data_IF_420402009249
#
_entry.id   IF_420402009249
#
_cell.length_a   1.000
_cell.length_b   1.000
_cell.length_c   1.000
_cell.angle_alpha   90.00
_cell.angle_beta   90.00
_cell.angle_gamma   90.00
#
_symmetry.space_group_name_H-M   'P 1'
#
loop_
_entity.id
_entity.type
_entity.pdbx_description
1 polymer ?
#
# COMPACT_ATOMS: atom_id res chain seq x y z
N UNK A 1 -1.92 17.48 -50.60
CA UNK A 1 -1.93 16.73 -49.32
C UNK A 1 -1.39 16.49 -48.24
N UNK A 2 -1.92 17.34 -47.70
CA UNK A 2 -1.16 17.76 -46.23
C UNK A 2 -1.67 16.50 -45.33
N UNK A 3 -0.86 15.53 -44.57
CA UNK A 3 -1.41 14.92 -43.51
C UNK A 3 -0.99 15.57 -42.14
N UNK A 4 -2.33 15.61 -41.56
CA UNK A 4 -1.69 16.19 -40.36
C UNK A 4 -1.66 15.19 -39.02
N UNK A 5 -0.52 15.55 -38.96
CA UNK A 5 0.15 14.76 -37.61
C UNK A 5 -0.65 15.32 -36.60
N UNK A 6 -1.32 14.87 -35.89
CA UNK A 6 -1.85 15.06 -34.58
C UNK A 6 -0.61 14.62 -33.22
N UNK A 7 0.01 15.81 -32.97
CA UNK A 7 0.77 15.28 -32.44
C UNK A 7 0.19 16.06 -30.85
N UNK A 8 0.05 14.35 -29.88
CA UNK A 8 -0.77 14.11 -28.47
C UNK A 8 0.38 14.87 -27.91
N UNK A 9 0.26 15.97 -27.91
CA UNK A 9 0.94 16.77 -26.37
C UNK A 9 0.12 16.11 -24.97
N UNK A 10 0.64 14.54 -24.89
CA UNK A 10 1.12 14.46 -23.67
C UNK A 10 1.78 15.07 -22.53
N UNK A 11 1.05 16.50 -22.50
CA UNK A 11 1.41 16.94 -21.12
C UNK A 11 0.89 16.50 -19.84
N UNK A 12 1.90 15.36 -19.25
CA UNK A 12 1.92 14.74 -18.30
C UNK A 12 2.28 15.57 -16.55
N UNK A 13 1.28 16.16 -16.44
CA UNK A 13 1.83 16.86 -15.51
C UNK A 13 1.35 16.43 -14.41
N UNK A 14 0.52 14.90 -14.68
CA UNK A 14 0.41 14.07 -13.77
C UNK A 14 1.42 13.14 -12.73
N UNK A 15 0.68 12.96 -10.99
CA UNK A 15 1.81 12.48 -10.30
C UNK A 15 2.38 11.03 -10.89
N UNK A 16 3.03 10.82 -10.90
CA UNK A 16 3.61 9.42 -11.31
C UNK A 16 3.01 8.39 -10.76
N UNK A 17 2.14 7.38 -10.85
CA UNK A 17 1.64 6.20 -10.77
C UNK A 17 2.46 5.76 -10.01
N UNK A 18 3.42 4.83 -9.93
CA UNK A 18 4.68 4.40 -9.32
C UNK A 18 4.49 4.75 -7.73
N UNK A 19 4.82 6.97 -7.54
CA UNK A 19 4.67 7.44 -6.42
C UNK A 19 3.59 7.15 -5.57
N UNK A 20 2.40 7.10 -6.28
CA UNK A 20 0.80 6.48 -5.48
C UNK A 20 0.95 5.35 -4.63
N UNK A 21 1.21 3.81 -5.73
CA UNK A 21 1.29 2.66 -5.41
C UNK A 21 2.42 2.45 -4.16
N UNK A 22 3.75 3.06 -4.10
CA UNK A 22 4.62 2.74 -3.18
C UNK A 22 3.99 3.69 -1.70
N UNK A 23 2.75 4.17 -2.30
CA UNK A 23 1.80 4.71 -0.33
C UNK A 23 0.95 4.52 -0.02
N UNK A 24 0.47 3.02 -1.08
CA UNK A 24 -0.34 2.02 -0.53
C UNK A 24 0.12 1.02 0.70
N UNK A 25 -0.54 1.59 1.75
CA UNK A 25 -0.44 0.54 2.48
C UNK A 25 -1.19 -0.80 3.45
N UNK A 26 -0.95 -2.07 3.65
CA UNK A 26 -1.53 -2.74 4.24
C UNK A 26 -1.25 -2.55 5.79
N UNK A 27 -2.97 -2.63 6.29
CA UNK A 27 -2.70 -2.18 8.23
C UNK A 27 -4.69 -2.67 7.62
N UNK A 28 -4.12 -3.92 9.20
CA UNK A 28 -5.35 -4.78 9.36
C UNK A 28 -6.13 -5.48 8.71
N UNK A 29 -5.31 -5.85 7.61
CA UNK A 29 -5.73 -6.70 6.24
C UNK A 29 -6.41 -5.92 5.22
N UNK A 30 -6.33 -4.63 5.36
CA UNK A 30 -6.99 -3.57 4.27
C UNK A 30 -5.72 -2.43 3.76
N UNK A 31 -5.86 -2.08 2.69
CA UNK A 31 -5.57 -1.33 1.65
C UNK A 31 -5.62 0.15 2.10
N UNK A 32 -4.72 0.90 2.47
CA UNK A 32 -4.92 2.27 2.91
C UNK A 32 -3.65 2.95 2.82
N UNK A 33 -4.04 4.44 2.81
CA UNK A 33 -3.04 5.44 2.56
C UNK A 33 -3.00 6.74 3.80
N UNK A 34 -2.10 6.94 4.10
CA UNK A 34 -1.77 7.80 5.64
C UNK A 34 -2.36 9.19 5.23
N UNK A 35 -2.83 9.99 6.23
CA UNK A 35 -3.27 11.51 6.24
C UNK A 35 -2.18 11.68 5.67
N UNK A 36 -0.88 12.09 6.34
CA UNK A 36 0.36 12.77 6.15
C UNK A 36 0.73 12.37 4.53
N UNK A 37 0.92 11.52 4.10
CA UNK A 37 0.92 10.33 2.03
C UNK A 37 -0.35 12.06 1.40
N UNK A 38 -1.37 11.77 1.86
CA UNK A 38 -2.83 12.32 1.32
C UNK A 38 -2.61 13.60 0.89
N UNK A 39 -2.26 14.49 2.26
CA UNK A 39 -1.93 15.16 2.48
C UNK A 39 -0.89 16.38 1.11
N UNK A 40 0.37 15.67 1.35
CA UNK A 40 1.58 16.13 0.11
C UNK A 40 0.97 15.47 -0.86
N UNK A 41 0.27 14.83 -1.26
CA UNK A 41 -0.59 14.67 -2.62
C UNK A 41 -1.26 15.69 -3.15
N UNK A 42 -2.22 16.21 -2.03
CA UNK A 42 -2.91 17.05 -2.96
C UNK A 42 -2.52 18.52 -2.59
N UNK A 43 -1.16 18.35 -2.18
CA UNK A 43 -0.10 19.89 -1.81
C UNK A 43 -0.85 20.81 -0.57
N UNK A 44 -1.51 20.35 0.54
CA UNK A 44 -2.19 20.69 1.62
C UNK A 44 -1.17 20.23 2.84
N UNK A 45 -1.35 21.02 3.82
CA UNK A 45 -0.70 20.38 5.48
C UNK A 45 -1.67 19.81 6.23
N UNK A 46 -1.27 18.55 6.53
CA UNK A 46 -2.16 17.78 7.40
C UNK A 46 -3.19 18.00 7.85
N UNK A 47 -2.84 19.22 8.85
CA UNK A 47 -4.15 19.77 9.66
C UNK A 47 -4.72 20.10 8.58
N UNK A 48 -4.90 20.58 7.96
CA UNK A 48 -5.86 21.39 7.10
C UNK A 48 -6.74 20.31 6.22
N UNK A 49 -6.02 18.79 5.53
CA UNK A 49 -6.85 17.74 5.81
C UNK A 49 -7.64 17.31 6.35
N UNK A 50 -6.71 17.63 7.71
CA UNK A 50 -8.07 16.96 9.11
C UNK A 50 -9.05 17.64 9.36
N UNK A 51 -8.61 19.20 9.30
CA UNK A 51 -10.13 19.97 9.57
C UNK A 51 -11.12 19.99 8.32
N UNK A 52 -10.57 19.42 7.59
CA UNK A 52 -11.68 19.28 6.23
C UNK A 52 -12.48 18.01 6.47
N UNK A 53 -11.33 17.04 7.08
CA UNK A 53 -12.24 15.67 7.34
C UNK A 53 -13.41 15.94 8.50
N UNK A 54 -12.75 16.76 9.51
CA UNK A 54 -13.60 16.57 10.59
C UNK A 54 -15.12 17.62 10.61
N UNK A 55 -14.88 18.66 9.66
CA UNK A 55 -15.95 19.22 8.94
C UNK A 55 -17.11 18.34 8.23
N UNK A 56 -16.77 17.19 8.15
CA UNK A 56 -17.95 15.91 7.30
C UNK A 56 -17.54 14.93 7.53
N UNK A 57 -17.61 14.61 9.14
CA UNK A 57 -17.02 13.37 9.65
C UNK A 57 -18.26 12.55 9.83
N UNK A 58 -19.52 12.67 9.15
CA UNK A 58 -20.27 11.85 9.11
C UNK A 58 -20.33 11.03 7.65
N UNK A 59 -19.20 11.77 6.82
CA UNK A 59 -18.70 10.77 4.93
C UNK A 59 -17.73 9.99 5.95
N UNK A 60 -17.54 9.88 7.03
CA UNK A 60 -16.01 8.81 6.97
C UNK A 60 -16.29 8.26 8.54
N UNK A 61 -16.87 7.02 8.29
CA UNK A 61 -17.17 5.98 9.27
C UNK A 61 -16.13 5.10 9.50
N UNK A 62 -15.86 4.51 10.66
CA UNK A 62 -14.82 3.97 11.12
C UNK A 62 -14.39 3.16 10.41
N UNK A 63 -15.22 2.17 8.78
CA UNK A 63 -14.69 1.67 7.47
C UNK A 63 -13.84 2.74 6.69
N UNK A 64 -13.81 3.80 6.53
CA UNK A 64 -13.45 4.47 5.59
C UNK A 64 -12.41 5.19 6.00
N UNK A 65 -11.80 5.48 7.61
CA UNK A 65 -10.72 5.95 8.31
C UNK A 65 -10.85 5.57 9.51
N UNK A 66 -9.48 5.58 10.13
CA UNK A 66 -9.30 4.98 11.30
C UNK A 66 -8.29 5.48 11.59
N UNK A 67 -7.75 6.09 13.25
CA UNK A 67 -6.43 6.35 13.67
C UNK A 67 -5.56 5.03 14.05
N UNK A 68 -4.02 5.32 13.47
CA UNK A 68 -3.06 4.18 13.49
C UNK A 68 -2.71 4.47 15.20
N UNK A 69 -2.76 2.90 15.60
CA UNK A 69 -1.85 3.06 17.00
C UNK A 69 -0.57 3.33 16.71
N UNK A 70 0.23 3.18 17.89
CA UNK A 70 1.66 3.43 18.36
C UNK A 70 2.52 2.39 17.19
N UNK A 71 1.66 1.14 17.69
CA UNK A 71 2.44 0.00 17.73
C UNK A 71 2.90 -0.58 15.81
N UNK A 72 0.96 -0.17 15.24
CA UNK A 72 0.77 -0.07 14.11
C UNK A 72 1.94 1.02 13.52
N UNK A 73 2.10 1.98 14.07
CA UNK A 73 2.61 3.12 13.25
C UNK A 73 4.26 2.47 13.10
N UNK A 74 5.25 2.17 14.38
CA UNK A 74 6.13 1.49 14.35
C UNK A 74 6.39 0.10 13.81
N UNK A 75 5.25 -0.66 13.16
CA UNK A 75 5.79 -1.95 12.56
C UNK A 75 5.83 -1.41 11.25
N UNK A 76 4.93 -0.02 10.64
CA UNK A 76 5.08 0.52 9.49
C UNK A 76 6.48 1.17 9.02
N UNK A 77 7.34 1.64 10.10
CA UNK A 77 8.39 2.25 10.32
C UNK A 77 9.29 1.17 9.99
N UNK A 78 9.66 0.26 10.79
CA UNK A 78 10.42 -0.44 10.56
C UNK A 78 10.55 -0.91 8.90
N UNK A 79 9.11 -1.61 8.01
CA UNK A 79 8.88 -2.20 6.65
C UNK A 79 9.60 -1.19 5.72
N UNK A 80 9.24 0.35 5.86
CA UNK A 80 9.47 1.13 5.13
C UNK A 80 10.38 1.94 5.32
N UNK A 81 11.07 1.95 4.61
CA UNK A 81 13.15 2.88 4.75
C UNK A 81 12.61 4.40 4.11
N UNK A 82 11.87 4.94 4.77
CA UNK A 82 11.72 6.37 4.26
C UNK A 82 12.15 7.29 5.24
N UNK A 83 12.98 7.87 4.86
CA UNK A 83 13.53 9.10 5.47
C UNK A 83 12.82 10.08 5.69
N UNK A 84 11.14 10.07 5.25
CA UNK A 84 10.60 11.29 4.88
C UNK A 84 10.18 11.42 6.33
N UNK A 85 10.05 10.45 7.40
CA UNK A 85 8.75 10.47 8.08
C UNK A 85 10.10 11.38 9.54
N UNK A 86 10.84 12.13 9.21
CA UNK A 86 11.26 12.58 10.55
C UNK A 86 10.44 13.79 11.25
N UNK A 87 10.93 13.59 12.35
CA UNK A 87 10.26 13.98 13.75
C UNK A 87 9.60 13.54 14.75
N UNK A 88 9.46 13.77 15.51
CA UNK A 88 9.17 12.88 16.92
C UNK A 88 7.37 13.50 16.72
N UNK A 89 6.53 13.29 15.97
CA UNK A 89 5.01 13.47 15.63
C UNK A 89 4.35 12.64 16.70
N UNK A 90 3.80 13.58 17.75
CA UNK A 90 3.07 13.61 19.38
C UNK A 90 1.31 12.39 19.09
N UNK A 91 1.28 12.65 17.69
CA UNK A 91 -0.19 12.25 17.09
C UNK A 91 0.06 11.25 16.17
N UNK A 92 -0.22 10.04 15.83
CA UNK A 92 -0.67 9.30 15.01
C UNK A 92 -1.42 9.53 13.72
N UNK A 93 -1.13 9.30 12.49
CA UNK A 93 -1.33 9.36 11.60
C UNK A 93 -3.20 9.05 11.51
N UNK A 94 -4.17 9.22 10.81
CA UNK A 94 -5.28 8.23 10.20
C UNK A 94 -4.72 7.90 9.30
N UNK A 95 -5.01 6.73 9.19
CA UNK A 95 -5.86 5.54 7.89
C UNK A 95 -6.57 5.93 6.79
N UNK A 96 -6.88 5.94 5.42
CA UNK A 96 -7.92 6.31 5.12
C UNK A 96 -7.58 5.07 4.05
N UNK A 97 -9.01 4.17 3.78
CA UNK A 97 -8.82 2.55 3.17
C UNK A 97 -10.04 3.63 1.76
N UNK A 98 -9.72 2.83 0.68
CA UNK A 98 -10.05 3.27 -0.97
C UNK A 98 -11.44 4.12 -0.91
N UNK A 99 -12.34 3.70 -0.01
CA UNK A 99 -13.67 4.54 0.10
C UNK A 99 -13.59 5.77 0.77
N UNK A 100 -12.71 5.66 1.82
CA UNK A 100 -12.19 6.59 2.73
C UNK A 100 -11.38 7.76 1.47
N UNK A 101 -10.66 7.61 0.66
CA UNK A 101 -10.20 8.10 -0.07
C UNK A 101 -11.10 8.96 -1.46
N UNK A 102 -11.81 7.59 -1.65
CA UNK A 102 -13.11 8.19 -2.87
C UNK A 102 -13.92 9.08 -2.17
N UNK A 103 -14.12 9.30 -0.95
CA UNK A 103 -14.75 10.08 0.33
C UNK A 103 -14.43 11.36 0.03
N UNK A 104 -13.06 11.36 0.43
CA UNK A 104 -11.89 12.75 0.21
C UNK A 104 -12.58 13.49 -1.58
N UNK A 105 -12.87 13.07 -2.57
CA UNK A 105 -13.17 13.85 -3.40
C UNK A 105 -14.06 15.04 -2.89
N UNK A 106 -15.21 14.16 -2.00
CA UNK A 106 -16.42 15.22 -1.90
C UNK A 106 -16.34 16.44 -1.46
N UNK A 107 -15.06 16.40 -0.53
CA UNK A 107 -14.25 17.27 0.41
C UNK A 107 -13.35 18.37 -0.10
N UNK A 108 -12.62 17.70 -0.75
CA UNK A 108 -11.59 18.47 -1.37
C UNK A 108 -11.75 18.60 -2.65
N UNK A 109 -12.18 19.79 -3.43
CA UNK A 109 -12.58 19.86 -4.70
C UNK A 109 -11.27 20.99 -5.77
N UNK A 110 -10.25 21.30 -4.87
CA UNK A 110 -9.34 21.60 -5.98
C UNK A 110 -9.23 21.32 -6.94
N UNK A 111 -8.74 21.41 -8.63
CA UNK A 111 -8.29 21.07 -9.23
C UNK A 111 -7.29 20.11 -9.56
N UNK A 112 -5.98 20.03 -8.36
CA UNK A 112 -5.18 19.30 -7.80
C UNK A 112 -6.13 18.30 -7.45
N UNK A 113 -6.82 18.03 -6.59
CA UNK A 113 -7.35 17.09 -5.87
C UNK A 113 -8.12 16.24 -6.46
N UNK A 114 -8.79 16.98 -7.44
CA UNK A 114 -9.27 16.20 -8.46
C UNK A 114 -8.44 15.26 -9.35
N UNK A 115 -7.21 15.40 -9.73
CA UNK A 115 -6.20 14.98 -10.51
C UNK A 115 -5.73 13.72 -9.22
N UNK A 116 -5.59 13.97 -8.46
CA UNK A 116 -5.07 13.68 -7.35
C UNK A 116 -5.40 12.00 -7.36
N UNK A 117 -7.25 12.32 -6.77
CA UNK A 117 -8.15 11.37 -6.35
C UNK A 117 -8.16 10.16 -8.03
N UNK A 118 -8.35 10.62 -8.80
CA UNK A 118 -8.56 9.83 -10.29
C UNK A 118 -6.83 9.08 -10.04
N UNK A 119 -6.05 10.12 -10.36
CA UNK A 119 -4.78 8.78 -10.07
C UNK A 119 -4.39 7.39 -8.88
N UNK A 120 -5.21 8.08 -7.93
CA UNK A 120 -4.80 7.42 -6.21
C UNK A 120 -6.45 6.07 -6.71
N UNK A 121 -7.61 6.28 -7.55
CA UNK A 121 -7.94 5.74 -7.95
C UNK A 121 -8.28 4.47 -8.51
N UNK A 122 -7.44 4.69 -10.07
CA UNK A 122 -6.70 3.89 -10.66
C UNK A 122 -5.63 2.92 -9.95
N UNK A 123 -4.52 3.47 -9.40
CA UNK A 123 -3.22 3.04 -8.78
C UNK A 123 -4.16 1.21 -7.63
N UNK A 124 -5.33 1.78 -7.21
CA UNK A 124 -6.49 0.69 -6.24
C UNK A 124 -7.02 0.00 -7.19
N UNK A 125 -7.45 0.19 -8.47
CA UNK A 125 -7.77 -0.51 -9.27
C UNK A 125 -6.68 -1.45 -9.77
N UNK A 126 -5.76 -0.80 -10.71
CA UNK A 126 -4.21 -1.83 -10.28
C UNK A 126 -3.92 -2.79 -9.61
N UNK A 127 -4.07 -2.34 -7.83
CA UNK A 127 -2.95 -3.28 -7.19
C UNK A 127 -4.60 -4.66 -7.21
N UNK A 128 -5.81 -4.14 -7.23
CA UNK A 128 -6.60 -5.50 -7.61
C UNK A 128 -6.52 -6.22 -8.32
N UNK A 129 -6.63 -5.90 -9.70
CA UNK A 129 -6.16 -6.65 -11.11
C UNK A 129 -5.11 -7.42 -10.67
N UNK A 130 -3.63 -7.03 -10.08
CA UNK A 130 -2.11 -8.17 -9.71
C UNK A 130 -2.76 -9.15 -8.77
N UNK A 131 -3.64 -8.34 -7.72
CA UNK A 131 -3.92 -9.47 -6.31
C UNK A 131 -4.74 -10.18 -7.40
N UNK A 132 -5.31 -10.02 -8.29
CA UNK A 132 -6.50 -11.11 -8.55
C UNK A 132 -5.77 -12.31 -9.52
N UNK A 133 -4.96 -11.46 -10.39
CA UNK A 133 -4.23 -12.93 -11.17
C UNK A 133 -2.99 -13.60 -10.80
N UNK A 134 -2.18 -12.73 -9.16
CA UNK A 134 -1.40 -14.05 -8.64
C UNK A 134 -2.31 -14.85 -7.97
N UNK A 135 -3.79 -14.72 -7.67
CA UNK A 135 -4.40 -16.20 -7.14
C UNK A 135 -5.18 -17.22 -8.55
N UNK A 136 -5.14 -16.22 -9.60
CA UNK A 136 -5.10 -17.10 -10.86
C UNK A 136 -4.32 -17.93 -11.24
N UNK A 137 -3.34 -17.30 -11.27
CA UNK A 137 -1.78 -18.34 -11.43
C UNK A 137 -1.08 -19.14 -10.54
N UNK A 138 -1.97 -18.60 -8.90
CA UNK A 138 -1.94 -19.93 -7.85
C UNK A 138 -2.63 -20.82 -8.24
N UNK A 139 -4.13 -20.68 -8.54
CA UNK A 139 -4.76 -21.77 -8.72
C UNK A 139 -4.90 -22.81 -10.07
N UNK A 140 -3.92 -22.18 -11.20
CA UNK A 140 -3.57 -22.72 -12.72
C UNK A 140 -2.65 -23.97 -12.00
N UNK A 141 -1.75 -23.67 -10.94
CA UNK A 141 -0.61 -24.28 -10.64
C UNK A 141 -1.20 -25.26 -9.69
N UNK A 142 -1.67 -25.18 -9.50
CA UNK A 142 -2.29 -26.28 -7.95
C UNK A 142 -3.58 -27.13 -9.57
N UNK A 143 -4.00 -26.50 -10.57
CA UNK A 143 -4.93 -27.52 -11.37
C UNK A 143 -3.88 -28.10 -12.23
N UNK A 144 -2.74 -27.64 -12.39
CA UNK A 144 -1.57 -28.29 -13.64
C UNK A 144 -1.02 -29.42 -12.36
N UNK A 145 -0.74 -29.29 -11.21
CA UNK A 145 0.09 -30.46 -10.45
C UNK A 145 -0.80 -31.41 -10.16
N UNK A 146 -1.73 -31.27 -9.86
CA UNK A 146 -3.18 -32.52 -10.19
C UNK A 146 -2.87 -33.35 -11.30
N UNK A 147 -2.48 -32.84 -12.30
CA UNK A 147 -2.36 -33.65 -13.78
C UNK A 147 -0.89 -34.12 -13.78
N UNK A 148 0.10 -34.22 -12.87
CA UNK A 148 0.81 -34.87 -13.66
C UNK A 148 1.71 -35.47 -12.13
N UNK A 149 2.46 -36.96 -13.00
CA UNK A 149 2.75 -37.21 -12.32
C UNK A 149 3.52 -37.31 -10.97
N UNK A 150 4.06 -38.14 -9.75
CA UNK A 150 4.90 -37.98 -9.14
C UNK A 150 6.00 -37.64 -9.03
N UNK A 151 6.68 -37.88 -10.39
CA UNK A 151 8.19 -37.02 -10.81
C UNK A 151 8.07 -35.94 -10.86
N UNK A 152 6.85 -35.39 -11.59
CA UNK A 152 7.06 -33.70 -11.48
C UNK A 152 6.48 -32.93 -10.50
N UNK A 153 6.42 -33.75 -9.34
CA UNK A 153 6.05 -32.64 -7.36
C UNK A 153 6.82 -32.54 -7.26
N UNK A 154 8.37 -33.34 -7.26
CA UNK A 154 9.44 -32.37 -6.75
C UNK A 154 9.69 -30.71 -7.28
N UNK A 155 9.18 -30.64 -9.01
CA UNK A 155 9.23 -29.48 -9.90
C UNK A 155 8.42 -28.08 -8.97
N UNK A 156 7.42 -28.73 -8.63
CA UNK A 156 6.17 -28.08 -8.53
C UNK A 156 6.49 -27.65 -6.87
N UNK A 157 6.89 -28.28 -6.33
CA UNK A 157 7.64 -28.05 -4.86
C UNK A 157 8.68 -26.85 -4.49
N UNK A 158 9.55 -27.24 -5.58
CA UNK A 158 10.70 -26.12 -5.98
C UNK A 158 9.76 -24.82 -6.41
N UNK A 159 8.90 -25.00 -7.42
CA UNK A 159 8.39 -23.08 -7.50
C UNK A 159 7.66 -23.13 -6.69
N UNK A 160 7.30 -23.43 -5.60
CA UNK A 160 6.42 -23.17 -4.19
C UNK A 160 7.29 -22.70 -3.16
N UNK A 161 8.69 -23.32 -3.04
CA UNK A 161 9.85 -22.84 -2.24
C UNK A 161 10.64 -21.68 -2.69
N UNK A 162 10.72 -21.51 -4.18
CA UNK A 162 10.81 -19.96 -4.61
C UNK A 162 9.61 -18.57 -4.28
N UNK A 163 8.70 -19.20 -4.69
CA UNK A 163 7.27 -18.02 -4.40
C UNK A 163 7.22 -17.92 -3.12
N UNK A 164 7.29 -18.59 -1.55
CA UNK A 164 7.70 -18.31 -0.79
C UNK A 164 8.63 -17.07 -0.50
N UNK A 165 7.66 -15.85 0.41
CA UNK A 165 8.74 -14.67 1.20
C UNK A 165 9.77 -15.07 2.19
N UNK A 166 10.86 -14.88 1.59
CA UNK A 166 12.17 -15.11 2.55
C UNK A 166 11.81 -14.64 3.52
N UNK A 167 12.04 -16.11 4.54
CA UNK A 167 11.93 -16.01 6.01
C UNK A 167 12.91 -15.42 6.38
N UNK A 168 12.83 -14.57 7.45
CA UNK A 168 13.97 -13.84 8.38
C UNK A 168 14.36 -14.98 9.16
N UNK A 169 15.78 -15.00 9.02
CA UNK A 169 16.26 -15.78 10.14
C UNK A 169 16.26 -15.27 11.89
N UNK A 170 15.90 -16.72 12.63
CA UNK A 170 15.18 -16.57 14.44
C UNK A 170 16.73 -16.05 14.72
N UNK A 171 17.13 -14.92 14.70
CA UNK A 171 18.00 -15.35 15.65
C UNK A 171 17.84 -15.81 17.14
N UNK A 172 18.50 -16.92 16.86
CA UNK A 172 18.78 -17.79 18.49
C UNK A 172 19.46 -16.59 19.36
N UNK A 173 18.52 -16.50 20.56
CA UNK A 173 19.40 -15.73 21.85
C UNK A 173 19.92 -16.93 22.17
N UNK A 174 21.07 -17.83 22.09
CA UNK A 174 21.38 -18.35 23.00
C UNK A 174 22.17 -17.74 24.18
N UNK A 175 21.41 -17.74 25.33
CA UNK A 175 21.90 -18.04 26.69
C UNK A 175 22.68 -18.87 27.10
N UNK A 176 24.60 -18.50 27.09
CA UNK A 176 25.32 -19.24 27.72
C UNK A 176 25.21 -19.57 28.96
N UNK A 177 25.14 -20.66 29.57
CA UNK A 177 25.09 -21.11 31.23
C UNK A 177 27.26 -20.95 31.29
N UNK A 178 27.16 -19.53 32.22
CA UNK A 178 28.31 -19.97 32.89
C UNK A 178 28.25 -21.57 33.49
N UNK A 179 29.73 -22.56 33.13
CA UNK A 179 30.22 -23.34 33.67
C UNK A 179 30.75 -22.76 35.15
N UNK A 180 30.19 -24.01 36.29
CA UNK A 180 31.46 -23.75 37.76
C UNK A 180 32.57 -24.46 37.67
N UNK A 181 33.15 -23.94 38.26
CA UNK A 181 34.51 -24.14 38.69
C UNK A 181 34.79 -25.46 38.92
N UNK A 182 35.35 -26.74 39.22
CA UNK A 182 35.57 -27.78 40.01
C UNK A 182 36.70 -27.08 41.34
#
# INVERSE_FOLDING_TARGET
MSAMRSQIVTSSSGIPPERIERRILLVRGQKVMLSTDLAELYGVVPKVLMQAVKRNQERFPKDFMFQLTRAELANLKSQIVTSSWGGARRATPYAFTEQGVAMLSSVLRSPRAVQVNIAIMRAFVKLREIIASHHDLARRLEEMESHYDAQFRAVFDAIRELMKPPEKPRRRIGFGTPGAPS
#
